data_IF_989888672709
#
_entry.id   IF_989888672709
#
_cell.length_a   1.000
_cell.length_b   1.000
_cell.length_c   1.000
_cell.angle_alpha   90.00
_cell.angle_beta   90.00
_cell.angle_gamma   90.00
#
_symmetry.space_group_name_H-M   'P 1'
#
loop_
_entity.id
_entity.type
_entity.pdbx_description
1 polymer ?
#
# COMPACT_ATOMS: atom_id res chain seq x y z
N UNK A 1 8.25 -19.73 5.94
CA UNK A 1 7.36 -19.16 7.12
C UNK A 1 8.25 -18.46 8.24
N UNK A 2 9.77 -18.21 8.29
CA UNK A 2 10.50 -17.48 8.98
C UNK A 2 10.55 -15.73 7.67
N UNK A 3 10.84 -16.20 6.38
CA UNK A 3 10.66 -15.08 5.84
C UNK A 3 9.57 -13.86 5.60
N UNK A 4 8.17 -14.34 5.62
CA UNK A 4 6.89 -13.66 5.43
C UNK A 4 7.10 -12.64 6.35
N UNK A 5 7.07 -12.99 7.40
CA UNK A 5 7.02 -11.90 8.69
C UNK A 5 7.99 -11.19 8.74
N UNK A 6 9.11 -10.92 8.09
CA UNK A 6 9.76 -9.60 7.93
C UNK A 6 9.07 -8.66 7.23
N UNK A 7 8.74 -9.31 5.96
CA UNK A 7 7.68 -8.45 4.52
C UNK A 7 6.70 -7.59 5.66
N UNK A 8 5.95 -8.09 6.61
CA UNK A 8 5.10 -7.83 7.27
C UNK A 8 5.11 -6.86 8.43
N UNK A 9 6.41 -6.94 8.35
CA UNK A 9 6.47 -6.23 9.76
C UNK A 9 6.22 -4.75 10.03
N UNK A 10 5.86 -3.92 8.81
CA UNK A 10 5.26 -2.75 8.82
C UNK A 10 4.18 -2.88 8.12
N UNK A 11 2.83 -2.29 7.85
CA UNK A 11 1.82 -2.56 6.84
C UNK A 11 1.18 -1.53 7.11
N UNK A 12 0.22 -1.10 5.80
CA UNK A 12 -0.77 0.18 6.22
C UNK A 12 -2.06 -0.87 5.31
N UNK A 13 -3.55 -1.26 5.43
CA UNK A 13 -4.32 -1.90 5.04
C UNK A 13 -4.77 -0.34 3.68
N UNK A 14 -4.51 -0.70 2.41
CA UNK A 14 -5.05 0.24 1.68
C UNK A 14 -6.46 -0.03 1.08
N UNK A 15 -7.64 0.86 1.75
CA UNK A 15 -9.06 0.38 1.20
C UNK A 15 -9.29 0.63 0.12
N UNK A 16 -8.96 0.02 -0.51
CA UNK A 16 -8.87 0.06 -1.94
C UNK A 16 -10.60 -0.68 -2.78
N UNK A 17 -11.44 -0.69 -3.43
CA UNK A 17 -12.10 -1.44 -4.12
C UNK A 17 -12.83 -2.25 -2.78
N UNK A 18 -13.48 -1.49 -1.73
CA UNK A 18 -14.08 -2.14 -0.63
C UNK A 18 -15.87 -2.66 -0.89
N UNK A 19 -16.03 -1.69 -2.03
CA UNK A 19 -17.33 -2.42 -2.94
C UNK A 19 -17.46 -3.10 -3.80
N UNK A 20 -16.34 -3.89 -3.90
CA UNK A 20 -16.05 -5.59 -4.15
C UNK A 20 -16.30 -5.46 -5.93
N UNK A 21 -16.17 -4.23 -6.53
CA UNK A 21 -16.39 -3.91 -7.71
C UNK A 21 -15.67 -4.93 -8.79
N UNK A 22 -16.27 -6.07 -9.50
CA UNK A 22 -15.44 -6.78 -10.71
C UNK A 22 -14.33 -6.15 -11.71
N UNK A 23 -13.34 -6.88 -11.71
CA UNK A 23 -11.62 -6.45 -12.35
C UNK A 23 -11.16 -5.11 -11.96
N UNK A 24 -11.42 -4.72 -10.75
CA UNK A 24 -10.60 -3.61 -10.48
C UNK A 24 -9.86 -3.85 -9.88
N UNK A 25 -9.70 -5.26 -9.04
CA UNK A 25 -8.73 -5.50 -8.06
C UNK A 25 -9.01 -5.17 -6.60
N UNK A 26 -8.45 -6.15 -5.50
CA UNK A 26 -8.90 -5.97 -4.20
C UNK A 26 -7.64 -6.75 -3.06
N UNK A 27 -7.52 -6.32 -1.93
CA UNK A 27 -6.56 -6.23 -1.28
C UNK A 27 -5.60 -6.02 -1.26
N UNK A 28 -5.24 -4.79 -1.67
CA UNK A 28 -4.13 -3.99 -1.76
C UNK A 28 -3.56 -3.15 -0.59
N UNK A 29 -1.85 -3.69 0.06
CA UNK A 29 -1.20 -3.50 0.84
C UNK A 29 0.08 -2.22 1.17
N UNK A 30 0.24 -1.86 1.80
CA UNK A 30 1.23 -1.43 1.84
C UNK A 30 2.60 -2.12 2.43
N UNK A 31 3.68 -2.81 2.14
CA UNK A 31 4.27 -3.15 3.41
C UNK A 31 5.39 -3.03 3.34
N UNK A 32 7.10 -3.66 3.75
CA UNK A 32 7.71 -3.61 3.49
C UNK A 32 8.56 -4.42 2.29
N UNK A 33 9.42 -4.42 1.33
CA UNK A 33 9.92 -4.90 0.37
C UNK A 33 10.68 -5.90 0.84
N UNK A 34 11.16 -7.10 0.48
CA UNK A 34 12.28 -8.23 0.01
C UNK A 34 12.56 -9.13 -0.80
N UNK A 35 12.45 -8.49 -1.90
CA UNK A 35 12.74 -9.46 -3.27
C UNK A 35 11.89 -8.93 -4.25
N UNK A 36 11.27 -9.66 -5.38
CA UNK A 36 11.10 -9.40 -6.94
C UNK A 36 9.48 -8.89 -6.32
N UNK A 37 9.24 -8.01 -7.99
CA UNK A 37 7.37 -7.35 -7.97
C UNK A 37 6.42 -8.23 -7.03
N UNK A 38 5.66 -7.43 -6.34
CA UNK A 38 4.45 -8.07 -6.00
C UNK A 38 2.99 -8.10 -7.13
N UNK A 39 2.07 -9.32 -6.76
CA UNK A 39 1.38 -8.96 -7.61
C UNK A 39 -0.18 -7.99 -7.39
N UNK A 40 0.80 -6.78 -6.89
CA UNK A 40 -0.78 -5.95 -7.25
C UNK A 40 0.02 -5.22 -6.25
N UNK A 41 0.37 -5.36 -4.78
CA UNK A 41 0.44 -4.63 -3.83
C UNK A 41 1.89 -3.54 -3.64
N UNK A 42 1.93 -2.44 -2.84
CA UNK A 42 2.74 -1.26 -2.87
C UNK A 42 3.83 -1.72 -1.91
N UNK A 43 4.71 -2.04 -2.36
CA UNK A 43 6.32 -2.44 -1.84
C UNK A 43 7.60 -1.33 -1.40
N UNK A 44 7.89 -1.06 -0.69
CA UNK A 44 9.18 -0.51 0.42
C UNK A 44 10.02 -0.31 1.37
N UNK A 45 11.43 0.08 1.25
CA UNK A 45 12.00 -0.46 2.16
C UNK A 45 11.61 -0.18 3.28
N UNK A 46 12.36 -1.12 4.68
CA UNK A 46 11.87 -0.61 5.54
C UNK A 46 11.96 0.42 6.21
N UNK A 47 12.96 1.01 5.90
CA UNK A 47 13.32 2.81 6.29
C UNK A 47 11.87 3.66 6.03
N UNK A 48 11.70 3.75 4.56
CA UNK A 48 10.82 4.36 3.78
C UNK A 48 9.57 3.66 4.60
N UNK A 49 9.22 2.87 5.02
CA UNK A 49 8.33 2.32 5.56
C UNK A 49 7.76 2.88 6.94
N UNK A 50 8.50 3.19 8.13
CA UNK A 50 8.48 3.46 9.25
C UNK A 50 8.76 4.51 8.58
N UNK A 51 8.93 5.69 8.12
CA UNK A 51 9.17 7.31 8.04
C UNK A 51 7.70 7.55 7.74
N UNK A 52 7.05 6.47 6.27
CA UNK A 52 5.64 6.51 6.05
C UNK A 52 4.58 6.82 7.58
N UNK A 53 4.80 5.75 7.96
CA UNK A 53 3.78 5.27 9.48
C UNK A 53 3.87 6.58 10.02
N UNK A 54 5.01 6.98 10.08
CA UNK A 54 5.35 8.21 11.13
C UNK A 54 4.86 9.17 10.70
N UNK A 55 4.61 9.98 9.61
CA UNK A 55 4.18 10.59 8.95
C UNK A 55 2.59 10.69 8.53
N UNK A 56 1.61 9.42 8.81
CA UNK A 56 0.35 9.17 9.24
C UNK A 56 -0.07 9.37 10.13
N UNK A 57 -1.20 10.44 9.35
CA UNK A 57 -2.09 11.07 10.94
C UNK A 57 -3.37 10.74 10.12
N UNK A 58 -4.32 10.99 10.85
CA UNK A 58 -5.96 11.15 10.41
C UNK A 58 -6.73 11.80 8.96
N UNK A 59 -5.65 12.60 8.82
CA UNK A 59 -6.19 13.04 7.38
C UNK A 59 -4.96 12.76 6.21
N UNK A 60 -4.23 11.88 6.39
CA UNK A 60 -3.52 10.94 5.71
C UNK A 60 -4.26 10.13 4.06
N UNK A 61 -4.17 10.48 3.10
CA UNK A 61 -4.84 9.34 2.18
C UNK A 61 -3.95 9.36 1.10
N UNK A 62 -4.52 7.71 0.84
CA UNK A 62 -3.05 7.07 -0.38
C UNK A 62 -4.46 6.51 -0.89
N UNK A 63 -3.92 6.62 -2.71
CA UNK A 63 -4.77 7.35 -3.82
C UNK A 63 -4.20 6.40 -5.08
N UNK A 64 -4.89 5.08 -5.57
CA UNK A 64 -4.40 4.55 -6.44
C UNK A 64 -5.43 5.14 -7.53
N UNK A 65 -3.97 5.89 -7.99
CA UNK A 65 -4.37 6.77 -9.60
C UNK A 65 -3.81 5.78 -10.37
N UNK A 66 -4.92 5.88 -11.89
CA UNK A 66 -3.63 5.23 -13.28
C UNK A 66 -3.36 6.84 -14.14
N UNK A 67 -3.76 7.82 -13.71
CA UNK A 67 -3.52 9.15 -14.49
C UNK A 67 -3.36 9.81 -13.13
N UNK A 68 -1.88 11.03 -13.46
CA UNK A 68 -1.67 12.50 -12.36
C UNK A 68 -3.15 13.06 -12.32
N UNK A 69 -3.51 13.45 -13.69
CA UNK A 69 -4.99 14.52 -13.50
C UNK A 69 -6.10 13.36 -12.07
N UNK A 70 -5.95 12.46 -12.19
CA UNK A 70 -7.02 12.11 -11.41
C UNK A 70 -6.62 12.13 -9.23
N UNK A 71 -5.26 12.76 -9.41
CA UNK A 71 -4.72 12.66 -8.10
C UNK A 71 -5.48 14.46 -6.89
N UNK A 72 -5.87 15.22 -7.81
CA UNK A 72 -5.74 16.34 -8.04
C UNK A 72 -7.31 16.32 -7.31
N UNK A 73 -7.99 15.44 -7.87
CA UNK A 73 -9.55 15.11 -7.02
C UNK A 73 -9.89 14.59 -5.50
N UNK A 74 -8.55 14.22 -4.89
CA UNK A 74 -8.84 13.93 -3.36
C UNK A 74 -8.19 14.98 -2.82
#
# INVERSE_FOLDING_TARGET
>A
MIDEQVAYKYGAVINYNTNCVPGAGSAIFLHCIKGNATGGCVAVPESTMIHLLQCMNSGTRIVIATNSSTIYNY
#
